data_IF_259133894364
#
_entry.id   IF_259133894364
#
_cell.length_a   1.000
_cell.length_b   1.000
_cell.length_c   1.000
_cell.angle_alpha   90.00
_cell.angle_beta   90.00
_cell.angle_gamma   90.00
#
_symmetry.space_group_name_H-M   'P 1'
#
loop_
_entity.id
_entity.type
_entity.pdbx_description
1 polymer ?
#
# COMPACT_ATOMS: atom_id res chain seq x y z
N UNK A 1 -14.89 34.07 30.39
CA UNK A 1 -13.46 34.25 30.10
C UNK A 1 -12.09 33.50 31.00
N UNK A 2 -12.55 33.83 32.07
CA UNK A 2 -11.23 33.35 33.55
C UNK A 2 -11.40 31.91 33.75
N UNK A 3 -12.66 30.67 33.81
CA UNK A 3 -12.65 29.30 33.86
C UNK A 3 -11.61 29.33 32.58
N UNK A 4 -11.94 29.80 31.19
CA UNK A 4 -10.69 29.17 29.97
C UNK A 4 -9.50 29.33 29.84
N UNK A 5 -9.37 30.85 30.84
CA UNK A 5 -7.83 31.00 31.00
C UNK A 5 -6.77 29.98 32.00
N UNK A 6 -7.69 29.73 33.33
CA UNK A 6 -7.31 28.66 34.26
C UNK A 6 -7.64 27.30 33.79
N UNK A 7 -8.44 26.92 32.86
CA UNK A 7 -8.21 25.68 32.15
C UNK A 7 -7.01 25.19 31.72
N UNK A 8 -6.69 26.25 30.43
CA UNK A 8 -5.32 26.17 30.06
C UNK A 8 -3.84 26.25 30.70
N UNK A 9 -3.83 26.89 31.74
CA UNK A 9 -2.93 27.05 32.94
C UNK A 9 -2.34 25.18 33.19
N UNK A 10 -3.85 25.14 33.94
CA UNK A 10 -3.40 23.69 34.55
C UNK A 10 -3.29 22.79 33.62
N UNK A 11 -3.89 22.35 32.01
CA UNK A 11 -3.59 21.63 31.14
C UNK A 11 -2.10 21.99 30.78
N UNK A 12 -1.34 22.84 30.42
CA UNK A 12 0.18 23.73 30.21
C UNK A 12 0.91 22.55 31.36
N UNK A 13 0.36 22.82 32.63
CA UNK A 13 1.38 22.71 34.34
C UNK A 13 1.15 20.76 33.98
N UNK A 14 0.29 20.12 33.74
CA UNK A 14 -0.12 18.94 33.70
C UNK A 14 0.85 18.54 31.85
N UNK A 15 0.75 19.03 31.14
CA UNK A 15 1.46 18.28 30.05
C UNK A 15 3.54 18.49 30.57
N UNK A 16 3.87 19.51 31.13
CA UNK A 16 4.71 19.73 31.46
C UNK A 16 5.21 18.86 32.44
N UNK A 17 4.62 18.12 33.31
CA UNK A 17 4.71 17.54 34.87
C UNK A 17 4.35 15.85 33.96
N UNK A 18 3.89 15.84 32.56
CA UNK A 18 3.69 13.76 31.97
C UNK A 18 4.91 14.16 31.15
N UNK A 19 5.79 14.83 30.86
CA UNK A 19 7.19 15.15 29.94
C UNK A 19 8.26 14.88 31.04
N UNK A 20 8.30 15.26 32.51
CA UNK A 20 8.79 15.03 32.96
C UNK A 20 9.50 13.75 33.62
N UNK A 21 7.98 12.82 33.78
CA UNK A 21 7.57 11.78 34.49
C UNK A 21 8.01 10.53 33.59
N UNK A 22 7.96 10.84 32.27
CA UNK A 22 8.02 10.08 30.98
C UNK A 22 9.70 9.81 30.82
N UNK A 23 10.16 11.41 30.66
CA UNK A 23 11.71 11.39 30.83
C UNK A 23 12.05 10.80 31.52
N UNK A 24 11.38 11.10 33.04
CA UNK A 24 12.56 10.85 34.19
C UNK A 24 12.25 8.96 34.44
N UNK A 25 11.25 8.59 34.37
CA UNK A 25 10.66 6.86 34.34
C UNK A 25 11.45 6.05 33.72
N UNK A 26 12.24 6.25 32.28
CA UNK A 26 13.36 5.55 32.13
C UNK A 26 14.53 5.59 32.58
N UNK A 27 15.00 6.99 32.92
CA UNK A 27 16.01 7.44 33.54
C UNK A 27 16.45 6.23 35.04
N UNK A 28 15.43 6.60 35.74
CA UNK A 28 14.69 5.94 36.97
C UNK A 28 14.79 4.00 37.06
N UNK A 29 14.60 3.51 35.36
CA UNK A 29 14.60 2.30 35.19
C UNK A 29 15.51 1.50 35.19
N UNK A 30 16.82 2.48 34.09
CA UNK A 30 17.89 1.60 34.13
C UNK A 30 18.80 2.03 34.96
N UNK A 31 18.56 3.13 36.80
CA UNK A 31 19.19 3.04 37.23
C UNK A 31 18.85 2.26 38.55
N UNK A 32 17.45 1.36 38.20
CA UNK A 32 16.64 0.32 39.19
C UNK A 32 17.44 -0.92 38.30
N UNK A 33 17.87 -1.40 37.08
CA UNK A 33 18.13 -2.29 36.79
C UNK A 33 20.09 -2.65 37.01
N UNK A 34 20.62 -1.40 37.27
CA UNK A 34 22.12 -0.96 37.69
C UNK A 34 22.05 -1.63 39.27
N UNK A 35 20.98 -1.34 39.78
CA UNK A 35 21.17 -2.23 41.50
C UNK A 35 21.08 -3.04 41.34
N UNK A 36 19.94 -4.04 40.47
CA UNK A 36 19.74 -5.28 40.51
C UNK A 36 21.15 -6.05 40.03
N UNK A 37 21.89 -5.34 38.42
CA UNK A 37 22.75 -6.13 37.97
C UNK A 37 24.04 -6.46 38.94
N UNK A 38 24.05 -4.99 39.95
CA UNK A 38 25.21 -5.31 40.94
C UNK A 38 24.91 -6.37 42.09
N UNK A 39 23.78 -6.96 42.23
CA UNK A 39 23.70 -7.92 42.97
C UNK A 39 23.77 -9.50 42.52
N UNK A 40 23.76 -9.32 40.91
CA UNK A 40 23.79 -10.52 40.14
C UNK A 40 25.54 -10.38 39.24
N UNK A 41 26.26 -9.91 39.87
CA UNK A 41 27.76 -10.45 39.55
C UNK A 41 27.92 -11.54 38.48
N UNK A 42 27.53 -12.73 39.04
CA UNK A 42 27.76 -13.55 38.08
C UNK A 42 27.07 -14.22 37.19
N UNK A 43 26.26 -13.35 37.05
CA UNK A 43 25.17 -13.76 35.98
C UNK A 43 25.78 -12.60 34.38
N UNK A 44 26.11 -13.01 33.87
CA UNK A 44 26.54 -12.39 32.48
C UNK A 44 25.31 -11.93 31.45
N UNK A 45 24.45 -12.44 31.59
CA UNK A 45 22.91 -11.73 30.77
C UNK A 45 22.51 -10.72 31.14
N UNK A 46 22.73 -10.48 32.84
CA UNK A 46 22.48 -9.33 33.19
C UNK A 46 23.08 -8.20 33.15
N UNK A 47 24.19 -8.15 32.78
CA UNK A 47 24.77 -7.18 31.66
C UNK A 47 25.30 -7.00 30.72
N UNK A 48 24.49 -8.17 29.66
CA UNK A 48 24.11 -7.66 27.94
C UNK A 48 22.71 -6.88 28.64
N UNK A 49 21.75 -7.04 29.34
CA UNK A 49 20.38 -6.43 29.32
C UNK A 49 20.63 -4.69 30.01
N UNK A 50 21.83 -4.77 30.73
CA UNK A 50 21.93 -3.32 31.14
C UNK A 50 22.77 -2.58 29.92
N UNK A 51 23.85 -3.09 29.28
CA UNK A 51 24.01 -2.75 28.15
C UNK A 51 23.01 -2.22 27.04
N UNK A 52 22.20 -3.05 26.79
CA UNK A 52 21.44 -3.13 25.75
C UNK A 52 20.33 -1.97 26.29
N UNK A 53 19.80 -2.12 27.61
CA UNK A 53 19.14 -0.81 27.98
C UNK A 53 19.65 0.81 28.04
N UNK A 54 21.00 0.61 28.67
CA UNK A 54 21.49 2.17 27.79
C UNK A 54 22.15 2.31 26.93
N UNK A 55 22.72 1.56 25.79
CA UNK A 55 22.26 1.72 24.64
C UNK A 55 21.18 2.43 23.90
N UNK A 56 20.13 1.65 24.42
CA UNK A 56 18.77 1.67 23.61
C UNK A 56 17.95 2.67 24.41
N UNK A 57 18.60 3.68 25.42
CA UNK A 57 18.12 4.56 26.25
C UNK A 57 17.53 5.75 25.70
N UNK A 58 18.55 6.50 24.70
CA UNK A 58 18.31 7.43 24.09
C UNK A 58 16.89 6.99 23.00
N UNK A 59 17.04 6.07 22.16
CA UNK A 59 15.87 5.63 21.49
C UNK A 59 14.71 5.87 21.75
N UNK A 60 14.82 4.88 23.28
CA UNK A 60 13.31 4.79 23.82
C UNK A 60 12.71 6.14 24.45
N UNK A 61 14.21 7.11 25.11
CA UNK A 61 13.38 8.18 24.85
C UNK A 61 12.78 8.73 24.13
N UNK A 62 13.02 8.96 22.63
CA UNK A 62 12.75 9.90 21.34
C UNK A 62 11.59 9.24 21.32
N UNK A 63 11.21 7.39 21.43
CA UNK A 63 10.33 6.86 20.74
C UNK A 63 9.28 7.52 21.92
N UNK A 64 9.14 7.21 23.23
CA UNK A 64 7.91 7.80 24.12
C UNK A 64 7.61 9.32 24.02
N UNK A 65 8.82 9.96 23.53
CA UNK A 65 8.57 11.19 23.40
C UNK A 65 7.83 11.83 22.80
N UNK A 66 7.93 11.27 21.76
CA UNK A 66 7.66 11.63 20.23
C UNK A 66 6.67 11.02 20.10
N UNK A 67 6.28 9.74 20.36
CA UNK A 67 5.20 9.06 20.60
C UNK A 67 3.77 9.12 21.62
N UNK A 68 4.51 9.79 22.61
CA UNK A 68 3.43 9.85 23.84
C UNK A 68 2.54 11.45 23.76
N UNK A 69 3.66 12.09 22.87
CA UNK A 69 2.95 13.80 22.31
C UNK A 69 1.52 13.36 21.68
N UNK A 70 0.32 13.78 21.48
CA UNK A 70 -1.14 13.32 21.53
C UNK A 70 -1.22 13.86 19.74
N UNK A 71 -0.33 15.23 19.74
CA UNK A 71 -0.47 16.21 18.08
C UNK A 71 0.46 15.20 17.22
N UNK A 72 1.41 14.45 17.57
CA UNK A 72 2.10 13.68 16.95
C UNK A 72 1.26 12.16 16.52
N UNK A 73 1.23 11.69 17.58
CA UNK A 73 0.10 10.19 17.27
C UNK A 73 -1.11 10.26 16.55
N UNK A 74 -1.57 11.13 16.61
CA UNK A 74 -2.76 12.06 16.04
C UNK A 74 -2.57 12.32 14.13
N UNK A 75 -1.28 13.11 14.14
CA UNK A 75 -0.87 13.17 12.53
C UNK A 75 -0.30 11.93 11.98
N UNK A 76 0.35 10.63 12.83
CA UNK A 76 0.89 9.96 11.92
C UNK A 76 -0.34 8.60 11.84
N UNK A 77 -1.09 8.28 12.64
CA UNK A 77 -2.44 7.60 12.69
C UNK A 77 -3.56 8.39 11.31
N UNK A 78 -3.59 9.22 11.30
CA UNK A 78 -4.48 10.05 10.06
C UNK A 78 -3.27 9.39 8.98
N UNK A 79 -2.08 9.81 9.18
CA UNK A 79 -1.23 9.20 7.85
C UNK A 79 -0.94 7.99 7.39
N UNK A 80 -1.18 6.70 8.62
CA UNK A 80 -1.29 5.57 8.35
C UNK A 80 -2.64 4.75 7.46
N UNK A 81 -3.44 5.89 8.16
CA UNK A 81 -4.91 5.96 7.87
C UNK A 81 -4.90 5.73 6.52
N UNK A 82 -4.37 7.17 6.01
CA UNK A 82 -4.12 7.39 4.56
C UNK A 82 -3.57 6.73 3.67
N UNK A 83 -2.56 6.09 4.25
CA UNK A 83 -1.73 5.21 3.03
C UNK A 83 -2.18 4.52 2.98
N UNK A 84 -2.95 3.50 4.04
CA UNK A 84 -3.50 2.15 3.91
C UNK A 84 -4.72 2.24 3.26
N UNK A 85 -5.66 3.23 2.83
CA UNK A 85 -6.83 3.59 2.26
C UNK A 85 -6.36 4.34 0.86
N UNK A 86 -5.34 4.85 0.93
CA UNK A 86 -4.26 4.94 -0.74
C UNK A 86 -4.10 3.54 -1.59
N UNK A 87 -3.12 2.53 -0.73
CA UNK A 87 -2.63 1.45 -1.09
C UNK A 87 -3.94 0.71 -1.70
N UNK A 88 -5.21 0.46 -0.56
CA UNK A 88 -6.19 -0.28 -0.98
C UNK A 88 -6.97 0.55 -2.53
N UNK A 89 -7.35 1.63 -2.60
CA UNK A 89 -7.95 2.79 -3.89
C UNK A 89 -6.76 2.26 -5.12
N UNK A 90 -5.36 2.34 -4.75
CA UNK A 90 -4.75 1.96 -6.38
C UNK A 90 -4.54 0.76 -6.64
N UNK A 91 -4.92 -0.34 -5.42
CA UNK A 91 -4.75 -1.60 -6.15
C UNK A 91 -6.06 -1.80 -6.75
N UNK A 92 -7.01 -1.55 -6.23
CA UNK A 92 -8.28 -1.59 -6.74
C UNK A 92 -8.69 -0.72 -8.31
N UNK A 93 -7.71 0.27 -7.96
CA UNK A 93 -8.41 1.10 -9.33
C UNK A 93 -7.24 0.31 -10.66
N UNK A 94 -6.37 -0.31 -9.93
CA UNK A 94 -5.30 -0.83 -11.09
C UNK A 94 -5.85 -2.00 -11.45
N UNK A 95 -6.46 -3.30 -10.95
CA UNK A 95 -7.17 -4.29 -10.95
C UNK A 95 -8.32 -3.77 -12.06
N UNK A 96 -9.26 -3.12 -11.74
CA UNK A 96 -10.36 -2.85 -12.41
C UNK A 96 -10.13 -2.19 -13.32
N UNK A 97 -9.25 -1.49 -13.82
CA UNK A 97 -8.58 -0.68 -15.20
C UNK A 97 -8.18 -1.84 -15.95
N UNK A 98 -7.13 -2.87 -15.58
CA UNK A 98 -6.42 -3.66 -16.06
C UNK A 98 -7.38 -4.20 -16.73
N UNK A 99 -8.66 -4.87 -16.17
CA UNK A 99 -9.58 -6.10 -16.10
C UNK A 99 -9.97 -5.46 -17.51
N UNK A 100 -10.43 -4.09 -17.25
CA UNK A 100 -11.45 -3.59 -17.96
C UNK A 100 -10.50 -3.67 -19.62
N UNK A 101 -9.67 -2.89 -19.67
CA UNK A 101 -8.90 -2.80 -20.85
C UNK A 101 -8.55 -4.08 -21.98
N UNK A 102 -8.42 -5.08 -21.05
CA UNK A 102 -8.00 -6.68 -21.03
C UNK A 102 -9.33 -7.10 -21.89
N UNK A 103 -10.14 -7.01 -21.05
CA UNK A 103 -11.49 -7.86 -21.99
C UNK A 103 -12.39 -6.74 -23.35
N UNK A 104 -11.98 -4.98 -23.16
CA UNK A 104 -12.27 -4.42 -24.16
C UNK A 104 -11.45 -4.68 -25.35
N UNK A 105 -9.94 -4.90 -25.15
CA UNK A 105 -8.98 -4.91 -26.41
C UNK A 105 -9.31 -6.51 -27.02
N UNK A 106 -9.56 -7.80 -26.00
CA UNK A 106 -9.93 -9.13 -26.66
C UNK A 106 -11.24 -9.22 -27.20
N UNK A 107 -12.29 -8.24 -26.86
CA UNK A 107 -13.14 -8.35 -27.30
C UNK A 107 -13.13 -7.55 -29.02
N UNK A 108 -12.50 -6.66 -28.83
CA UNK A 108 -12.46 -5.99 -30.43
C UNK A 108 -11.70 -6.46 -31.16
N UNK A 109 -10.37 -7.39 -30.60
CA UNK A 109 -9.49 -7.85 -31.65
C UNK A 109 -10.70 -9.40 -32.07
N UNK A 110 -11.27 -10.06 -31.28
CA UNK A 110 -12.35 -10.91 -31.86
C UNK A 110 -12.96 -10.78 -32.89
N UNK A 111 -13.63 -9.65 -32.84
CA UNK A 111 -14.75 -9.14 -33.27
C UNK A 111 -14.32 -8.21 -34.87
N UNK A 112 -13.11 -7.93 -34.96
CA UNK A 112 -12.18 -7.60 -35.75
C UNK A 112 -11.52 -8.60 -36.71
N UNK A 113 -11.50 -9.26 -36.03
CA UNK A 113 -10.52 -11.05 -36.51
C UNK A 113 -11.76 -11.58 -37.48
N UNK A 114 -12.92 -11.79 -36.46
CA UNK A 114 -14.24 -12.19 -37.27
C UNK A 114 -14.72 -11.82 -38.48
N UNK A 115 -14.91 -10.50 -38.48
CA UNK A 115 -15.40 -9.56 -39.79
C UNK A 115 -14.51 -10.05 -40.83
N UNK A 116 -13.13 -9.71 -40.36
CA UNK A 116 -12.24 -9.86 -41.60
C UNK A 116 -12.14 -11.52 -42.61
N UNK A 117 -12.30 -12.32 -41.15
CA UNK A 117 -12.40 -13.77 -41.79
C UNK A 117 -13.61 -14.10 -42.41
N UNK A 118 -14.53 -13.63 -42.13
CA UNK A 118 -16.33 -13.80 -43.29
C UNK A 118 -16.11 -12.84 -44.11
N UNK A 119 -15.66 -11.61 -44.27
CA UNK A 119 -15.20 -10.99 -45.53
C UNK A 119 -14.85 -11.90 -46.63
N UNK A 120 -13.39 -12.02 -46.09
CA UNK A 120 -12.53 -12.95 -46.91
C UNK A 120 -12.98 -13.93 -47.23
N UNK A 121 -13.98 -15.35 -46.74
CA UNK A 121 -14.55 -15.92 -46.98
C UNK A 121 -15.45 -15.85 -48.30
N UNK A 122 -15.96 -14.64 -47.97
CA UNK A 122 -17.17 -14.37 -48.66
C UNK A 122 -16.83 -13.90 -50.43
N UNK A 123 -16.07 -13.57 -50.62
CA UNK A 123 -15.32 -12.65 -51.47
C UNK A 123 -14.55 -14.12 -52.39
N UNK A 124 -13.44 -14.82 -51.58
CA UNK A 124 -13.33 -16.28 -52.04
C UNK A 124 -14.21 -17.06 -52.86
N UNK A 125 -15.70 -16.97 -51.69
CA UNK A 125 -16.59 -18.27 -52.42
C UNK A 125 -17.21 -17.04 -53.63
N UNK A 126 -17.51 -16.75 -53.37
CA UNK A 126 -17.81 -15.34 -54.50
C UNK A 126 -16.76 -15.54 -55.80
N UNK A 127 -15.72 -15.36 -55.69
CA UNK A 127 -14.70 -15.56 -56.90
C UNK A 127 -14.93 -17.08 -57.44
N UNK A 128 -14.34 -18.00 -57.28
CA UNK A 128 -14.46 -19.46 -57.80
C UNK A 128 -15.96 -19.52 -58.09
N UNK A 129 -17.10 -18.91 -57.55
CA UNK A 129 -18.80 -19.31 -58.21
C UNK A 129 -18.72 -18.61 -59.53
N UNK A 130 -18.20 -17.12 -59.66
CA UNK A 130 -18.16 -16.77 -60.74
C UNK A 130 -16.97 -17.41 -62.12
N UNK A 131 -15.76 -17.72 -61.58
CA UNK A 131 -14.61 -18.66 -62.10
C UNK A 131 -15.63 -19.80 -62.79
N UNK A 132 -16.05 -20.36 -62.03
CA UNK A 132 -16.72 -21.85 -62.64
C UNK A 132 -18.03 -21.58 -63.53
N UNK A 133 -18.32 -20.35 -63.20
CA UNK A 133 -19.74 -20.02 -64.46
C UNK A 133 -19.40 -19.78 -65.64
N UNK A 134 -18.04 -18.31 -65.86
CA UNK A 134 -17.53 -18.29 -66.82
C UNK A 134 -16.83 -19.58 -67.44
N UNK A 135 -15.55 -20.90 -66.99
CA UNK A 135 -15.65 -21.68 -67.46
C UNK A 135 -16.62 -22.55 -68.17
N UNK A 136 -18.16 -22.75 -67.32
CA UNK A 136 -19.13 -23.09 -67.91
C UNK A 136 -19.90 -22.56 -68.92
N UNK A 137 -19.70 -21.27 -69.42
CA UNK A 137 -20.32 -20.70 -70.67
C UNK A 137 -19.09 -20.87 -71.57
N UNK A 138 -17.73 -20.93 -71.28
CA UNK A 138 -16.69 -21.16 -72.25
C UNK A 138 -16.85 -22.72 -72.89
N UNK A 139 -17.05 -23.75 -72.09
CA UNK A 139 -17.48 -24.86 -72.77
C UNK A 139 -18.25 -25.08 -73.39
N UNK A 140 -19.50 -24.52 -73.22
CA UNK A 140 -20.89 -24.03 -73.79
C UNK A 140 -20.61 -23.62 -75.50
N UNK A 141 -19.60 -22.65 -75.55
CA UNK A 141 -19.25 -22.41 -76.91
C UNK A 141 -18.11 -22.37 -77.35
N UNK A 142 -17.33 -23.63 -76.80
CA UNK A 142 -16.57 -24.39 -77.71
C UNK A 142 -16.97 -26.20 -78.06
N UNK A 143 -18.48 -25.88 -77.94
CA UNK A 143 -18.88 -27.05 -78.35
C UNK A 143 -19.81 -27.25 -79.34
N UNK A 144 -20.19 -25.73 -79.93
CA UNK A 144 -20.51 -25.51 -81.62
C UNK A 144 -19.53 -25.28 -81.97
#
# INVERSE_FOLDING_TARGET
>A
GLQSVSRRNTIKKLNTFFWAVCVLSPILGTSYVFGITSFFKDVPAAHFVFIGLNGGQGLLILIFDCLCQKDVRSGLYELYKRVKSRQLHSARTRQLHSARTRQLHSARTRQLHNARTRQLHSAKTQAVKKEKSTARKVKEETHL
#
